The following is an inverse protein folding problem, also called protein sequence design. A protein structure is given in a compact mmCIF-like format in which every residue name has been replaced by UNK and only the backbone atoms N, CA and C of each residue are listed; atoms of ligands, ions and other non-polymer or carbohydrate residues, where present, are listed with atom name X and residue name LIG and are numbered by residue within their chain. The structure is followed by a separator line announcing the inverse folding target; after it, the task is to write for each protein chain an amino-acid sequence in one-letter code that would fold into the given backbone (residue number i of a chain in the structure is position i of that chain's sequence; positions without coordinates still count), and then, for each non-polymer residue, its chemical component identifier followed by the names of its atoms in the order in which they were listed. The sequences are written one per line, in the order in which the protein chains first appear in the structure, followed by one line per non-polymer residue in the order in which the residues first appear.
data_IF_311920175371
#
_entry.id   IF_311920175371
#
_cell.length_a   1.000
_cell.length_b   1.000
_cell.length_c   1.000
_cell.angle_alpha   90.00
_cell.angle_beta   90.00
_cell.angle_gamma   90.00
#
_symmetry.space_group_name_H-M   'P 1'
#
loop_
_entity.id
_entity.type
_entity.pdbx_description
1 polymer ?
#
# COMPACT_ATOMS: atom_id res chain seq x y z
N UNK A 1 6.70 -17.27 -28.61
CA UNK A 1 7.60 -16.18 -29.39
C UNK A 1 7.76 -14.54 -28.42
N UNK A 2 8.89 -14.59 -28.91
CA UNK A 2 9.56 -13.46 -27.86
C UNK A 2 9.03 -11.90 -28.22
N UNK A 3 8.63 -11.34 -27.00
CA UNK A 3 7.68 -10.57 -26.54
C UNK A 3 9.11 -9.35 -26.99
N UNK A 4 8.76 -8.56 -27.78
CA UNK A 4 9.69 -7.22 -28.36
C UNK A 4 9.27 -6.27 -27.38
N UNK A 5 10.63 -5.73 -27.15
CA UNK A 5 10.36 -4.24 -26.33
C UNK A 5 9.65 -3.16 -26.84
N UNK A 6 9.07 -2.94 -28.20
CA UNK A 6 8.20 -1.76 -27.90
C UNK A 6 6.50 -2.24 -27.14
N UNK A 7 6.17 -3.66 -27.16
CA UNK A 7 5.10 -3.75 -26.29
C UNK A 7 5.45 -3.67 -24.86
N UNK A 8 6.28 -3.19 -23.94
CA UNK A 8 6.47 -3.24 -22.53
C UNK A 8 6.66 -1.80 -22.48
N UNK A 9 6.97 -0.71 -23.33
CA UNK A 9 7.21 0.32 -23.57
C UNK A 9 5.74 1.00 -23.40
N UNK A 10 4.94 0.23 -24.16
CA UNK A 10 2.93 0.60 -24.09
C UNK A 10 1.92 0.13 -23.54
N UNK A 11 2.38 -1.08 -23.04
CA UNK A 11 1.66 -1.78 -21.96
C UNK A 11 1.74 -1.30 -20.43
N UNK A 12 0.83 -0.55 -20.05
CA UNK A 12 0.56 -0.75 -18.59
C UNK A 12 1.13 -1.71 -17.76
N UNK A 13 1.06 -1.58 -16.25
CA UNK A 13 1.42 -2.87 -15.50
C UNK A 13 0.15 -3.59 -14.90
N UNK A 14 -1.18 -2.97 -15.90
CA UNK A 14 -2.50 -3.86 -15.70
C UNK A 14 -2.83 -4.84 -16.67
N UNK A 15 -2.05 -3.95 -17.77
CA UNK A 15 -2.53 -4.80 -18.96
C UNK A 15 -1.69 -5.46 -19.16
N UNK A 16 -0.26 -5.82 -18.31
CA UNK A 16 0.89 -7.16 -18.52
C UNK A 16 0.24 -8.15 -17.72
N UNK A 17 -0.56 -7.44 -16.55
CA UNK A 17 -1.36 -8.58 -15.42
C UNK A 17 -2.38 -9.49 -16.21
N UNK A 18 -3.16 -8.51 -17.17
CA UNK A 18 -4.46 -9.26 -17.85
C UNK A 18 -3.67 -9.54 -19.34
N UNK A 19 -2.59 -9.42 -20.03
CA UNK A 19 -2.17 -10.71 -20.79
C UNK A 19 -1.86 -11.95 -19.81
N UNK A 20 -1.27 -11.95 -18.82
CA UNK A 20 -1.06 -13.40 -18.06
C UNK A 20 -2.30 -14.00 -18.06
N UNK A 21 -3.65 -13.00 -17.08
CA UNK A 21 -4.65 -13.77 -17.26
C UNK A 21 -5.23 -14.35 -18.65
N UNK A 22 -5.12 -13.69 -20.01
CA UNK A 22 -5.67 -13.80 -20.89
C UNK A 22 -4.62 -15.73 -21.57
N UNK A 23 -3.36 -15.50 -21.38
CA UNK A 23 -2.34 -16.79 -21.79
C UNK A 23 -2.79 -17.77 -20.97
N UNK A 24 -3.23 -17.65 -19.62
CA UNK A 24 -3.57 -18.36 -18.91
C UNK A 24 -4.58 -19.27 -18.98
N UNK A 25 -5.99 -18.53 -19.79
CA UNK A 25 -6.87 -18.94 -20.05
C UNK A 25 -6.99 -19.93 -21.41
N UNK A 26 -6.13 -19.53 -22.68
CA UNK A 26 -5.25 -20.28 -23.61
C UNK A 26 -4.75 -21.95 -22.86
N UNK A 27 -3.69 -21.74 -22.30
CA UNK A 27 -2.38 -22.40 -22.04
C UNK A 27 -3.20 -23.73 -21.02
N UNK A 28 -4.29 -22.67 -20.42
CA UNK A 28 -4.39 -23.76 -18.47
C UNK A 28 -3.49 -24.16 -17.94
N UNK A 29 -2.42 -23.75 -18.00
CA UNK A 29 -0.83 -24.13 -17.34
C UNK A 29 0.01 -23.06 -17.19
N UNK A 30 0.24 -22.73 -15.45
CA UNK A 30 0.58 -22.00 -15.16
C UNK A 30 2.14 -22.13 -15.67
N UNK A 31 3.24 -23.07 -16.02
CA UNK A 31 4.30 -23.45 -16.38
C UNK A 31 4.48 -23.08 -17.66
N UNK A 32 3.30 -23.39 -18.32
CA UNK A 32 3.97 -22.88 -19.68
C UNK A 32 3.69 -21.32 -20.12
N UNK A 33 2.51 -20.31 -19.01
CA UNK A 33 2.03 -19.04 -19.01
C UNK A 33 3.34 -18.01 -18.58
N UNK A 34 4.24 -18.87 -17.37
CA UNK A 34 5.29 -18.33 -16.86
C UNK A 34 6.83 -18.64 -17.70
N UNK A 35 6.86 -19.69 -18.78
CA UNK A 35 7.69 -19.65 -19.84
C UNK A 35 7.85 -18.59 -20.75
N UNK A 36 6.38 -18.88 -20.85
CA UNK A 36 5.78 -17.70 -22.39
C UNK A 36 6.39 -16.06 -22.28
N UNK A 37 6.16 -15.76 -20.87
CA UNK A 37 5.80 -14.16 -20.64
C UNK A 37 7.05 -14.10 -19.86
N UNK A 38 8.39 -15.25 -19.53
CA UNK A 38 9.40 -14.61 -18.77
C UNK A 38 9.43 -14.34 -17.50
N UNK A 39 8.61 -14.64 -16.77
CA UNK A 39 8.46 -14.67 -15.08
C UNK A 39 8.20 -15.62 -14.49
N UNK A 40 7.82 -15.92 -13.42
CA UNK A 40 8.08 -16.72 -12.15
C UNK A 40 6.76 -17.26 -11.84
N UNK A 41 6.49 -18.87 -11.93
CA UNK A 41 5.29 -19.12 -11.64
C UNK A 41 4.47 -18.69 -10.33
N UNK A 42 5.45 -17.78 -9.69
CA UNK A 42 4.72 -17.12 -8.05
C UNK A 42 3.86 -16.07 -8.96
N UNK A 43 4.72 -15.18 -9.90
CA UNK A 43 3.46 -13.92 -9.85
C UNK A 43 2.38 -14.76 -10.89
N UNK A 44 2.57 -15.71 -11.70
CA UNK A 44 1.29 -16.29 -12.46
C UNK A 44 0.28 -16.50 -11.56
N UNK A 45 0.56 -17.25 -10.46
CA UNK A 45 -0.29 -17.56 -9.34
C UNK A 45 -0.76 -16.20 -8.80
N UNK A 46 -0.32 -15.64 -8.12
CA UNK A 46 -0.43 -14.65 -7.64
C UNK A 46 -1.60 -13.61 -7.98
N UNK A 47 -1.36 -13.02 -9.52
CA UNK A 47 -2.33 -12.47 -10.63
C UNK A 47 -3.72 -13.44 -11.05
N UNK A 48 -3.31 -14.59 -11.44
CA UNK A 48 -4.78 -15.55 -10.99
C UNK A 48 -5.46 -15.23 -10.06
N UNK A 49 -4.86 -15.32 -8.84
CA UNK A 49 -5.63 -15.71 -7.70
C UNK A 49 -6.62 -14.09 -7.33
N UNK A 50 -5.61 -12.90 -7.64
CA UNK A 50 -6.68 -11.55 -7.56
C UNK A 50 -7.55 -11.38 -8.60
N UNK A 51 -7.61 -11.75 -9.59
CA UNK A 51 -8.47 -11.51 -10.67
C UNK A 51 -9.46 -12.66 -10.72
N UNK A 52 -9.35 -13.94 -10.12
CA UNK A 52 -10.87 -14.73 -9.56
C UNK A 52 -11.36 -13.75 -8.61
N UNK A 53 -10.43 -13.32 -7.77
CA UNK A 53 -11.35 -12.51 -6.30
C UNK A 53 -12.01 -11.52 -6.60
N UNK A 54 -11.31 -10.24 -7.22
CA UNK A 54 -11.84 -9.10 -7.48
C UNK A 54 -12.12 -8.71 -9.07
N UNK A 55 -11.49 -9.50 -10.25
CA UNK A 55 -11.62 -9.53 -11.43
C UNK A 55 -10.72 -8.17 -11.36
N UNK A 56 -11.09 -7.25 -12.82
CA UNK A 56 -9.73 -6.38 -12.88
C UNK A 56 -9.57 -5.60 -12.21
N UNK A 57 -10.54 -5.12 -11.48
CA UNK A 57 -9.33 -4.33 -9.69
C UNK A 57 -8.35 -5.22 -9.39
N UNK A 58 -8.42 -6.50 -9.50
CA UNK A 58 -7.20 -7.07 -8.64
C UNK A 58 -6.47 -7.01 -9.45
N UNK A 59 -6.10 -6.50 -10.72
CA UNK A 59 -4.74 -6.19 -11.37
C UNK A 59 -4.26 -5.05 -11.51
N UNK A 60 -4.90 -4.16 -10.33
CA UNK A 60 -4.15 -2.62 -9.78
C UNK A 60 -3.30 -2.61 -8.93
N UNK A 61 -2.40 -2.18 -8.79
CA UNK A 61 -1.65 -2.11 -7.75
C UNK A 61 -2.28 -1.72 -6.33
N UNK A 62 -1.84 -2.81 -5.23
CA UNK A 62 -1.87 -2.58 -3.84
C UNK A 62 -0.91 -1.68 -3.54
N UNK A 63 -1.81 -0.97 -2.44
CA UNK A 63 -0.57 0.16 -1.48
C UNK A 63 0.49 -0.91 -1.06
N UNK A 64 1.71 -0.42 -1.25
CA UNK A 64 2.95 -0.97 -0.29
C UNK A 64 3.05 -0.45 1.13
N UNK A 65 2.47 0.54 1.51
CA UNK A 65 2.15 0.72 2.88
C UNK A 65 1.90 -0.72 3.50
N UNK A 66 2.66 -0.61 4.82
CA UNK A 66 2.73 -1.91 6.08
C UNK A 66 1.60 -1.90 6.42
N UNK A 67 0.67 -3.11 6.15
CA UNK A 67 -0.93 -3.24 6.78
C UNK A 67 -1.26 -3.25 7.92
N UNK A 68 -0.39 -3.22 9.07
CA UNK A 68 -0.06 -3.08 9.93
C UNK A 68 1.18 -2.17 10.39
N UNK A 69 0.96 -1.47 11.66
CA UNK A 69 2.07 -0.89 12.16
C UNK A 69 1.80 -0.34 13.71
N UNK A 70 2.64 -1.27 14.27
CA UNK A 70 2.24 -2.12 15.80
C UNK A 70 2.84 -0.52 16.62
N UNK A 71 3.65 -0.02 15.92
CA UNK A 71 4.11 1.00 16.91
C UNK A 71 3.46 2.08 16.70
N UNK A 72 2.37 2.96 15.95
CA UNK A 72 1.83 3.84 15.74
C UNK A 72 1.00 3.74 16.54
N UNK A 73 0.89 5.81 17.07
CA UNK A 73 0.35 5.89 18.13
C UNK A 73 -0.93 5.44 18.30
N UNK A 74 -2.03 5.45 18.66
CA UNK A 74 -3.16 5.19 19.31
C UNK A 74 -4.22 6.03 18.21
N UNK A 75 -4.80 5.93 17.48
CA UNK A 75 -5.62 6.64 16.45
C UNK A 75 -6.52 8.13 17.42
N UNK A 76 -6.78 7.42 18.26
CA UNK A 76 -7.66 8.53 19.29
C UNK A 76 -6.32 9.48 20.27
N UNK A 77 -5.40 9.28 20.13
CA UNK A 77 -4.64 9.79 20.50
C UNK A 77 -3.98 11.06 19.61
N UNK A 78 -3.67 10.56 18.50
CA UNK A 78 -3.60 11.48 17.01
C UNK A 78 -5.14 12.43 17.04
N UNK A 79 -6.11 11.87 17.20
CA UNK A 79 -7.45 12.72 17.09
C UNK A 79 -7.20 13.65 17.89
N UNK A 80 -6.34 13.42 19.18
CA UNK A 80 -7.19 14.53 20.48
C UNK A 80 -5.38 15.22 19.85
N UNK A 81 -4.10 14.83 19.60
CA UNK A 81 -3.14 15.59 19.06
C UNK A 81 -3.71 17.07 18.16
N UNK A 82 -4.27 16.04 16.94
CA UNK A 82 -4.88 17.19 15.95
C UNK A 82 -6.27 18.11 16.57
N UNK A 83 -7.00 17.81 17.40
CA UNK A 83 -7.69 18.37 17.84
C UNK A 83 -7.32 19.86 18.71
N UNK A 84 -6.56 19.72 19.77
CA UNK A 84 -5.62 20.23 20.48
C UNK A 84 -4.94 21.31 19.70
N UNK A 85 -4.18 21.12 18.59
CA UNK A 85 -3.70 21.96 17.59
C UNK A 85 -4.52 22.89 17.03
N UNK A 86 -5.80 22.88 16.39
CA UNK A 86 -7.27 23.53 16.50
C UNK A 86 -7.33 24.64 16.88
N UNK A 87 -7.77 23.72 18.79
CA UNK A 87 -8.30 25.36 19.44
C UNK A 87 -7.27 25.76 19.77
N UNK A 88 -6.13 26.00 19.92
CA UNK A 88 -4.96 26.34 20.62
C UNK A 88 -3.89 26.96 19.62
N UNK A 89 -3.84 26.50 18.84
CA UNK A 89 -2.63 26.66 17.46
C UNK A 89 -1.33 26.43 18.46
N UNK A 90 -0.84 26.08 19.20
CA UNK A 90 0.06 25.82 20.14
C UNK A 90 0.92 24.56 18.78
N UNK A 91 2.38 24.65 18.85
CA UNK A 91 3.74 24.15 18.66
C UNK A 91 3.86 22.73 19.18
N UNK A 92 4.37 21.60 18.65
CA UNK A 92 4.71 20.65 18.66
C UNK A 92 5.16 20.57 20.38
N UNK A 93 5.92 21.45 20.89
CA UNK A 93 6.23 21.32 22.22
C UNK A 93 5.51 21.73 23.44
N UNK A 94 5.05 22.47 23.10
CA UNK A 94 3.50 23.34 23.85
C UNK A 94 2.13 22.04 23.78
N UNK A 95 1.80 21.23 22.85
CA UNK A 95 1.12 19.95 22.61
C UNK A 95 1.63 19.31 23.35
N UNK A 96 3.11 18.50 23.36
CA UNK A 96 3.55 17.48 24.07
C UNK A 96 3.20 17.67 25.03
N UNK A 97 3.62 19.05 26.17
CA UNK A 97 3.37 19.40 27.64
C UNK A 97 2.26 19.68 27.74
N UNK A 98 1.23 19.51 27.01
CA UNK A 98 -0.10 19.73 27.37
C UNK A 98 -0.83 17.99 27.94
N UNK A 99 0.06 17.28 26.88
CA UNK A 99 -0.49 15.85 26.45
C UNK A 99 0.02 15.13 28.16
N UNK A 100 1.40 15.49 28.21
CA UNK A 100 1.67 14.91 29.77
C UNK A 100 0.97 15.75 30.90
N UNK A 101 0.55 16.71 30.82
CA UNK A 101 -0.12 17.56 31.97
C UNK A 101 -1.23 16.89 32.30
N UNK A 102 -2.33 17.20 31.30
CA UNK A 102 -3.43 17.13 31.01
C UNK A 102 -4.47 15.74 31.04
N UNK A 103 -3.75 15.13 30.47
CA UNK A 103 -4.25 13.82 29.42
C UNK A 103 -3.03 12.35 30.49
N UNK A 104 -1.89 12.63 30.55
CA UNK A 104 -1.08 11.88 30.98
C UNK A 104 -0.40 10.71 30.13
N UNK A 105 -0.91 11.81 28.73
CA UNK A 105 -0.35 10.64 27.59
C UNK A 105 1.56 11.28 27.13
N UNK A 106 2.61 10.54 27.38
CA UNK A 106 3.96 11.03 27.60
C UNK A 106 4.32 10.99 26.23
N UNK A 107 4.64 11.74 24.95
CA UNK A 107 4.86 11.83 23.42
C UNK A 107 5.60 13.03 23.24
N UNK A 108 6.55 12.40 23.09
CA UNK A 108 7.94 12.99 22.18
C UNK A 108 7.58 14.30 21.17
N UNK A 109 8.41 15.33 21.34
CA UNK A 109 7.95 16.64 20.35
C UNK A 109 8.37 15.97 19.04
N UNK A 110 8.52 15.22 18.45
CA UNK A 110 8.77 15.06 17.49
C UNK A 110 7.62 13.64 16.84
N UNK A 111 7.25 13.02 17.64
CA UNK A 111 5.94 11.99 17.75
C UNK A 111 5.22 13.22 17.16
N UNK A 112 4.75 14.11 17.93
CA UNK A 112 3.65 15.21 18.14
C UNK A 112 4.19 15.63 16.63
N UNK A 113 5.26 16.05 16.42
CA UNK A 113 5.64 16.34 14.63
C UNK A 113 4.76 15.71 14.05
N UNK A 114 5.21 14.76 13.95
CA UNK A 114 4.92 13.46 12.85
C UNK A 114 3.48 13.10 12.98
N UNK A 115 2.89 13.05 13.82
CA UNK A 115 1.11 13.11 14.13
C UNK A 115 0.63 14.45 13.57
N UNK A 116 1.23 15.76 13.66
CA UNK A 116 0.61 16.79 12.85
C UNK A 116 1.20 16.83 11.14
N UNK A 117 1.76 16.12 10.61
CA UNK A 117 2.58 16.25 9.38
C UNK A 117 1.84 14.85 8.43
N UNK A 118 0.76 14.34 9.39
CA UNK A 118 0.04 13.16 8.33
C UNK A 118 -1.22 13.73 7.78
#
# INVERSE_FOLDING_TARGET
MQIRYERLYIMNRVEARLLLVERYNELKSISSVSRELGTSRQVVRKWLRRYEDEGYKGLQDSSRKPHVSPRRTASMVERLVSKLRKETGYGRRRLAWILRRDYNIHLSEDTVRHILRR
#
